data_IF_340981478064
#
_entry.id   IF_340981478064
#
_cell.length_a   1.000
_cell.length_b   1.000
_cell.length_c   1.000
_cell.angle_alpha   90.00
_cell.angle_beta   90.00
_cell.angle_gamma   90.00
#
_symmetry.space_group_name_H-M   'P 1'
#
loop_
_entity.id
_entity.type
_entity.pdbx_description
1 polymer ?
#
# COMPACT_ATOMS: atom_id res chain seq x y z
N UNK A 1 -22.42 12.38 24.27
CA UNK A 1 -21.55 12.96 23.56
C UNK A 1 -20.89 12.33 21.93
N UNK A 2 -21.88 12.35 21.34
CA UNK A 2 -21.63 12.01 19.66
C UNK A 2 -20.14 13.06 19.27
N UNK A 3 -18.63 12.28 19.12
CA UNK A 3 -18.03 12.95 18.09
C UNK A 3 -18.08 12.28 16.71
N UNK A 4 -18.17 13.16 15.87
CA UNK A 4 -17.69 12.80 14.60
C UNK A 4 -16.89 11.78 13.85
N UNK A 5 -17.65 10.85 13.54
CA UNK A 5 -16.74 10.06 12.56
C UNK A 5 -16.99 11.00 11.50
N UNK A 6 -16.24 11.63 11.13
CA UNK A 6 -15.54 12.00 9.41
C UNK A 6 -15.09 10.91 8.68
N UNK A 7 -16.44 10.16 8.19
CA UNK A 7 -16.55 9.16 6.85
C UNK A 7 -15.57 9.69 6.15
N UNK A 8 -14.75 9.27 5.70
CA UNK A 8 -13.62 9.68 4.89
C UNK A 8 -13.69 8.33 3.82
N UNK A 9 -14.81 8.85 2.81
CA UNK A 9 -15.05 8.11 1.68
C UNK A 9 -13.55 8.33 1.33
N UNK A 10 -13.20 6.72 1.26
CA UNK A 10 -11.69 6.75 0.35
C UNK A 10 -12.68 6.03 -0.55
N UNK A 11 -13.01 7.29 -2.04
CA UNK A 11 -13.26 6.34 -2.84
C UNK A 11 -11.57 5.60 -4.04
N UNK A 12 -11.48 4.26 -3.77
CA UNK A 12 -11.22 3.49 -4.18
C UNK A 12 -11.61 3.18 -5.42
N UNK A 13 -11.36 4.51 -5.95
CA UNK A 13 -11.19 4.17 -7.74
C UNK A 13 -9.95 3.21 -8.14
N UNK A 14 -9.57 1.62 -7.19
CA UNK A 14 -8.82 1.50 -8.24
C UNK A 14 -9.01 1.64 -9.49
N UNK A 15 -8.65 2.16 -10.62
CA UNK A 15 -8.06 1.93 -11.79
C UNK A 15 -7.30 0.84 -12.17
N UNK A 16 -7.57 -0.22 -11.97
CA UNK A 16 -6.83 -1.40 -12.37
C UNK A 16 -6.82 -1.36 -13.90
N UNK A 17 -5.98 0.20 -14.16
CA UNK A 17 -5.63 -0.37 -15.54
C UNK A 17 -4.22 -1.09 -15.43
N UNK A 18 -4.62 -2.25 -16.09
CA UNK A 18 -4.14 -3.53 -16.64
C UNK A 18 -2.24 -3.14 -16.71
N UNK A 19 -1.72 -3.69 -15.25
CA UNK A 19 0.01 -3.80 -15.33
C UNK A 19 -0.07 -5.06 -15.52
N UNK A 20 -0.44 -5.47 -16.51
CA UNK A 20 0.29 -7.19 -16.91
C UNK A 20 1.83 -6.99 -16.82
N UNK A 21 2.55 -5.92 -16.48
CA UNK A 21 3.50 -5.15 -16.63
C UNK A 21 4.66 -5.49 -15.33
N UNK A 22 5.04 -6.53 -14.71
CA UNK A 22 6.25 -7.17 -14.11
C UNK A 22 5.74 -7.85 -13.32
N UNK A 23 5.83 -9.56 -14.26
CA UNK A 23 6.14 -10.41 -13.77
C UNK A 23 7.35 -10.63 -13.58
N UNK A 24 7.98 -10.36 -12.06
CA UNK A 24 9.25 -10.41 -11.85
C UNK A 24 9.30 -11.92 -12.36
N UNK A 25 10.86 -11.29 -13.37
CA UNK A 25 11.15 -12.44 -14.26
C UNK A 25 11.81 -13.18 -13.61
N UNK A 26 10.88 -14.74 -13.30
CA UNK A 26 10.60 -16.11 -12.75
C UNK A 26 12.08 -16.93 -13.72
N UNK A 27 12.64 -17.52 -12.70
CA UNK A 27 13.73 -18.29 -13.49
C UNK A 27 12.91 -19.34 -14.68
N UNK A 28 13.43 -18.82 -15.86
CA UNK A 28 12.69 -19.72 -16.61
C UNK A 28 12.52 -21.32 -16.22
N UNK A 29 11.65 -21.90 -17.61
CA UNK A 29 11.22 -23.77 -16.76
C UNK A 29 12.38 -23.91 -16.91
N UNK A 30 13.03 -25.20 -16.25
CA UNK A 30 13.95 -26.00 -16.46
C UNK A 30 13.50 -26.75 -17.81
N UNK A 31 14.76 -27.20 -18.15
CA UNK A 31 14.10 -28.39 -19.52
C UNK A 31 13.93 -29.28 -19.08
N UNK A 32 13.80 -30.10 -17.93
CA UNK A 32 13.42 -31.26 -17.22
C UNK A 32 12.27 -30.85 -16.35
N UNK A 33 12.11 -29.72 -16.22
CA UNK A 33 10.49 -29.61 -15.25
C UNK A 33 9.36 -29.40 -16.42
N UNK A 34 8.84 -30.49 -16.27
CA UNK A 34 7.89 -30.92 -17.11
C UNK A 34 6.22 -30.43 -16.55
N UNK A 35 6.03 -30.14 -15.12
CA UNK A 35 4.70 -29.78 -14.08
C UNK A 35 5.08 -28.10 -14.38
N UNK A 36 5.75 -27.44 -14.35
CA UNK A 36 6.70 -25.60 -14.63
C UNK A 36 6.21 -25.16 -16.04
N UNK A 37 6.48 -26.50 -17.18
CA UNK A 37 6.25 -26.00 -18.60
C UNK A 37 4.59 -26.08 -18.78
N UNK A 38 4.22 -27.23 -18.27
CA UNK A 38 2.65 -27.25 -18.44
C UNK A 38 2.19 -26.37 -18.02
N UNK A 39 2.62 -25.88 -16.56
CA UNK A 39 1.63 -24.75 -15.70
C UNK A 39 2.04 -23.17 -16.54
N UNK A 40 3.18 -23.28 -17.06
CA UNK A 40 3.46 -22.06 -17.87
C UNK A 40 2.55 -22.06 -18.67
N UNK A 41 2.26 -23.03 -20.02
CA UNK A 41 1.63 -23.20 -21.00
C UNK A 41 -0.02 -23.04 -20.51
N UNK A 42 -0.44 -23.35 -19.52
CA UNK A 42 -1.68 -23.05 -18.99
C UNK A 42 -1.76 -22.05 -18.45
N UNK A 43 -1.06 -21.48 -17.86
CA UNK A 43 -0.98 -19.96 -17.59
C UNK A 43 -1.39 -18.89 -18.58
N UNK A 44 -0.51 -18.96 -19.50
CA UNK A 44 -0.50 -18.03 -20.95
C UNK A 44 -1.73 -18.25 -21.42
N UNK A 45 -2.81 -18.95 -21.16
CA UNK A 45 -4.18 -20.11 -21.78
C UNK A 45 -5.21 -19.63 -20.90
N UNK A 46 -4.61 -18.78 -19.53
CA UNK A 46 -5.48 -17.92 -18.23
C UNK A 46 -6.73 -18.83 -17.38
N UNK A 47 -5.76 -20.23 -18.24
CA UNK A 47 -6.83 -21.80 -17.06
C UNK A 47 -6.26 -22.01 -15.96
N UNK A 48 -6.15 -20.99 -15.01
CA UNK A 48 -6.19 -21.12 -13.80
C UNK A 48 -6.81 -22.31 -12.58
N UNK A 49 -7.69 -22.08 -12.91
CA UNK A 49 -8.70 -23.55 -12.84
C UNK A 49 -7.62 -25.09 -13.40
N UNK A 50 -7.24 -25.09 -14.35
CA UNK A 50 -6.42 -26.24 -14.56
C UNK A 50 -5.49 -26.39 -13.72
N UNK A 51 -4.45 -25.34 -13.73
CA UNK A 51 -3.41 -25.53 -12.30
C UNK A 51 -3.78 -26.18 -11.03
N UNK A 52 -4.83 -24.76 -10.56
CA UNK A 52 -5.02 -25.79 -9.24
C UNK A 52 -5.64 -26.92 -9.23
N UNK A 53 -5.76 -27.41 -10.28
CA UNK A 53 -7.57 -28.83 -10.08
C UNK A 53 -5.96 -30.01 -10.76
N UNK A 54 -4.58 -29.75 -11.16
CA UNK A 54 -2.99 -30.64 -11.09
C UNK A 54 -2.48 -30.40 -10.12
N UNK A 55 -2.41 -29.85 -9.26
CA UNK A 55 -1.71 -29.58 -7.93
C UNK A 55 -1.70 -31.08 -6.75
N UNK A 56 -0.73 -31.44 -7.23
CA UNK A 56 -0.88 -32.65 -6.04
C UNK A 56 0.03 -31.92 -4.82
N UNK A 57 -0.41 -32.19 -3.66
CA UNK A 57 -0.04 -32.12 -2.19
C UNK A 57 0.90 -32.88 -1.81
N UNK A 58 1.12 -33.89 -2.03
CA UNK A 58 2.84 -34.62 -2.11
C UNK A 58 3.63 -34.51 -3.00
N UNK A 59 3.39 -33.61 -4.01
CA UNK A 59 4.74 -33.41 -4.95
C UNK A 59 5.20 -32.12 -4.37
N UNK A 60 6.72 -32.45 -4.18
CA UNK A 60 7.36 -31.62 -4.38
C UNK A 60 7.85 -30.72 -5.71
N UNK A 61 7.11 -29.73 -5.94
CA UNK A 61 7.31 -28.79 -6.88
C UNK A 61 7.87 -27.74 -7.39
N UNK A 62 9.24 -27.25 -8.38
CA UNK A 62 10.09 -26.23 -8.41
C UNK A 62 9.60 -24.96 -7.74
N UNK A 63 10.50 -24.29 -7.93
CA UNK A 63 10.31 -22.75 -7.30
C UNK A 63 9.23 -22.33 -8.63
N UNK A 64 9.77 -22.27 -10.01
CA UNK A 64 9.20 -21.98 -10.88
C UNK A 64 7.46 -22.29 -11.17
N UNK A 65 7.30 -24.04 -10.81
CA UNK A 65 6.19 -24.05 -10.82
C UNK A 65 5.25 -24.02 -9.69
N UNK A 66 5.82 -23.61 -8.47
CA UNK A 66 5.07 -23.07 -7.36
C UNK A 66 4.75 -21.79 -7.47
N UNK A 67 5.09 -20.78 -8.25
CA UNK A 67 4.97 -19.61 -8.77
C UNK A 67 3.78 -19.48 -9.37
N UNK A 68 3.75 -20.26 -10.53
CA UNK A 68 2.57 -20.39 -11.26
C UNK A 68 1.15 -20.81 -10.33
N UNK A 69 1.35 -22.13 -9.64
CA UNK A 69 0.55 -22.39 -9.01
C UNK A 69 -0.20 -21.04 -8.13
N UNK A 70 0.81 -20.90 -7.10
CA UNK A 70 0.61 -19.63 -6.01
C UNK A 70 -0.21 -18.57 -7.14
N UNK A 71 0.11 -17.83 -7.91
CA UNK A 71 -0.34 -16.59 -9.12
C UNK A 71 -2.24 -17.59 -9.50
N UNK A 72 -1.55 -19.02 -9.71
CA UNK A 72 -3.24 -19.32 -10.34
C UNK A 72 -4.07 -19.02 -9.00
N UNK A 73 -4.23 -19.85 -8.02
CA UNK A 73 -4.71 -19.13 -6.90
C UNK A 73 -4.80 -17.85 -6.50
N UNK A 74 -4.53 -16.90 -6.81
CA UNK A 74 -4.60 -15.29 -6.51
C UNK A 74 -5.55 -15.03 -7.88
N UNK A 75 -5.42 -15.23 -8.88
CA UNK A 75 -6.19 -15.28 -10.03
C UNK A 75 -7.38 -15.69 -9.93
N UNK A 76 -7.61 -16.89 -9.19
CA UNK A 76 -8.63 -17.37 -9.01
C UNK A 76 -9.64 -16.62 -7.90
N UNK A 77 -8.78 -16.22 -6.48
CA UNK A 77 -9.54 -15.32 -5.50
C UNK A 77 -9.91 -14.07 -6.22
N UNK A 78 -9.36 -13.05 -7.07
CA UNK A 78 -10.20 -12.36 -7.30
C UNK A 78 -11.35 -12.05 -8.50
N UNK A 79 -11.79 -13.57 -8.48
CA UNK A 79 -13.11 -13.44 -9.70
C UNK A 79 -14.29 -12.56 -8.76
N UNK A 80 -15.24 -12.08 -9.34
CA UNK A 80 -16.36 -11.75 -8.77
C UNK A 80 -17.51 -12.17 -8.07
N UNK A 81 -17.64 -13.55 -8.60
CA UNK A 81 -18.28 -14.61 -7.95
C UNK A 81 -17.71 -15.10 -6.53
N UNK A 82 -16.56 -15.15 -5.90
CA UNK A 82 -15.90 -16.01 -4.62
C UNK A 82 -16.80 -14.80 -3.55
N UNK A 83 -17.14 -15.89 -2.64
CA UNK A 83 -17.27 -15.27 -1.13
C UNK A 83 -16.23 -14.39 -0.60
N UNK A 84 -16.15 -13.59 0.66
CA UNK A 84 -15.00 -13.42 1.03
C UNK A 84 -14.32 -14.32 1.81
N UNK A 85 -14.68 -15.61 2.58
CA UNK A 85 -14.19 -16.75 2.65
C UNK A 85 -13.47 -17.38 1.56
N UNK A 86 -13.80 -17.85 0.50
CA UNK A 86 -13.42 -18.25 -0.94
C UNK A 86 -11.68 -17.49 -1.14
N UNK A 87 -12.41 -16.35 -0.96
CA UNK A 87 -11.12 -15.51 -1.43
C UNK A 87 -10.00 -15.35 -0.49
N UNK A 88 -10.58 -15.69 0.71
CA UNK A 88 -9.33 -16.10 1.87
C UNK A 88 -8.58 -17.45 1.88
N UNK A 89 -9.46 -18.60 1.76
CA UNK A 89 -9.15 -19.60 1.51
C UNK A 89 -8.33 -19.90 0.34
N UNK A 90 -8.36 -19.00 -0.80
CA UNK A 90 -7.43 -18.85 -2.01
C UNK A 90 -6.26 -18.39 -1.32
N UNK A 91 -5.95 -17.12 -0.64
CA UNK A 91 -4.85 -16.17 -0.74
C UNK A 91 -4.49 -16.89 -0.04
N UNK A 92 -5.01 -17.57 1.28
CA UNK A 92 -4.27 -18.96 1.78
C UNK A 92 -3.11 -19.79 1.10
N UNK A 93 -4.32 -20.11 0.47
CA UNK A 93 -3.68 -21.24 -0.67
C UNK A 93 -2.40 -20.62 -1.40
N UNK A 94 -2.39 -19.73 -1.89
CA UNK A 94 -1.17 -18.93 -2.71
C UNK A 94 -0.29 -18.47 -2.20
N UNK A 95 -0.52 -18.32 -0.66
CA UNK A 95 0.64 -18.60 0.64
C UNK A 95 1.05 -19.77 0.76
N UNK A 96 1.03 -20.92 0.26
CA UNK A 96 1.30 -22.30 0.68
C UNK A 96 2.62 -22.28 -0.59
N UNK A 97 2.33 -21.78 -1.38
CA UNK A 97 2.80 -21.82 -2.64
C UNK A 97 3.49 -20.84 -3.07
N UNK A 98 4.05 -19.98 -1.96
CA UNK A 98 4.98 -19.11 -1.76
C UNK A 98 4.71 -17.53 -2.21
N UNK A 99 2.73 -17.05 -3.20
CA UNK A 99 2.86 -15.98 -3.76
C UNK A 99 2.50 -14.84 -2.87
N UNK A 100 3.76 -14.32 -1.60
CA UNK A 100 4.08 -13.25 -0.78
C UNK A 100 2.65 -12.19 -1.15
N UNK A 101 2.27 -11.89 -2.42
CA UNK A 101 1.18 -10.70 -2.42
C UNK A 101 -0.08 -11.12 -1.98
N UNK A 102 -0.68 -12.19 -1.96
CA UNK A 102 -1.60 -12.64 -1.26
C UNK A 102 -1.77 -12.24 0.21
N UNK A 103 -0.57 -11.79 1.51
CA UNK A 103 -1.30 -11.15 2.12
C UNK A 103 -1.82 -9.74 1.94
N UNK A 104 -2.04 -9.09 1.02
CA UNK A 104 -2.21 -7.72 0.34
C UNK A 104 -4.34 -7.80 0.08
N UNK A 105 -4.23 -9.11 -0.45
CA UNK A 105 -5.43 -9.58 -0.26
C UNK A 105 -6.48 -9.93 0.82
N UNK A 106 -5.59 -10.70 1.78
CA UNK A 106 -5.92 -10.98 3.30
C UNK A 106 -5.91 -9.78 3.88
N UNK A 107 -5.13 -8.53 3.68
CA UNK A 107 -5.61 -7.20 4.51
C UNK A 107 -7.08 -6.70 3.89
N UNK A 108 -6.90 -6.65 2.77
CA UNK A 108 -8.07 -5.87 2.24
C UNK A 108 -9.50 -7.09 2.99
N UNK A 109 -9.43 -8.18 2.76
CA UNK A 109 -10.61 -8.94 3.39
C UNK A 109 -11.38 -8.18 4.83
N UNK A 110 -9.82 -8.29 5.01
CA UNK A 110 -10.13 -7.88 6.95
C UNK A 110 -10.05 -6.84 7.14
N UNK A 111 -9.94 -5.83 6.31
CA UNK A 111 -9.57 -4.60 6.70
C UNK A 111 -11.09 -3.87 7.44
N UNK A 112 -12.17 -4.21 7.17
CA UNK A 112 -13.40 -3.54 7.29
C UNK A 112 -14.22 -4.53 8.90
N UNK A 113 -13.64 -5.70 8.57
CA UNK A 113 -13.95 -6.28 10.06
C UNK A 113 -13.20 -6.24 11.26
N UNK A 114 -11.95 -7.05 10.98
CA UNK A 114 -10.93 -7.05 12.12
C UNK A 114 -9.66 -6.41 11.48
N UNK A 115 -9.47 -5.05 12.14
CA UNK A 115 -8.47 -4.13 11.34
C UNK A 115 -6.95 -4.96 12.17
N UNK A 116 -7.13 -5.26 13.27
CA UNK A 116 -5.59 -5.58 13.59
C UNK A 116 -5.21 -7.02 13.07
N UNK A 117 -6.17 -8.10 12.53
CA UNK A 117 -5.91 -9.22 11.81
C UNK A 117 -5.48 -8.33 10.51
N UNK A 118 -5.93 -7.89 9.83
CA UNK A 118 -5.71 -6.82 8.59
C UNK A 118 -4.51 -6.32 9.01
N UNK A 119 -4.04 -5.58 9.83
CA UNK A 119 -2.50 -4.81 9.97
C UNK A 119 -1.40 -6.13 10.42
N UNK A 120 -1.97 -7.42 10.72
CA UNK A 120 -1.48 -8.67 10.88
C UNK A 120 -0.45 -9.07 9.43
N UNK A 121 -1.45 -9.42 8.52
CA UNK A 121 -1.04 -9.26 7.05
C UNK A 121 0.26 -8.21 6.54
N UNK A 122 -0.70 -7.34 6.46
CA UNK A 122 0.29 -6.04 6.57
C UNK A 122 1.87 -6.37 7.03
N UNK A 123 1.99 -6.49 8.50
CA UNK A 123 3.15 -6.69 9.39
C UNK A 123 3.88 -8.15 8.45
N UNK A 124 3.31 -8.97 8.29
CA UNK A 124 3.83 -10.49 7.27
C UNK A 124 4.29 -10.09 6.16
N UNK A 125 3.77 -9.22 5.01
CA UNK A 125 4.15 -9.08 4.05
C UNK A 125 5.26 -8.25 3.75
N UNK A 126 5.39 -6.71 4.28
CA UNK A 126 6.42 -6.15 4.69
C UNK A 126 7.93 -7.39 5.65
N UNK A 127 7.51 -7.82 5.91
CA UNK A 127 8.82 -9.17 6.50
C UNK A 127 9.28 -9.60 5.24
N UNK A 128 8.43 -9.78 4.10
CA UNK A 128 9.04 -10.36 2.64
C UNK A 128 9.91 -9.41 2.00
N UNK A 129 10.19 -8.31 2.21
CA UNK A 129 10.67 -7.07 2.00
C UNK A 129 9.89 -6.71 0.43
N UNK A 130 9.16 -6.17 0.24
CA UNK A 130 8.32 -5.92 -1.09
C UNK A 130 8.75 -4.80 -1.28
N UNK A 131 9.04 -4.58 -2.60
CA UNK A 131 9.45 -3.46 -3.11
C UNK A 131 8.40 -2.27 -3.57
N UNK A 132 6.93 -2.13 -2.87
CA UNK A 132 5.96 -1.51 -3.48
C UNK A 132 5.90 -0.61 -1.47
N UNK A 133 5.19 0.79 -2.42
CA UNK A 133 5.24 1.49 -0.91
C UNK A 133 4.01 1.15 -0.16
N UNK A 134 2.69 0.82 -0.49
CA UNK A 134 1.53 0.84 -0.13
C UNK A 134 1.20 0.13 1.27
N UNK A 135 2.11 -1.16 1.30
CA UNK A 135 2.07 -1.63 2.90
C UNK A 135 2.19 -0.77 3.63
N UNK A 136 3.22 -0.36 3.47
CA UNK A 136 4.19 0.49 4.66
C UNK A 136 3.18 2.07 4.52
N UNK A 137 2.80 2.41 3.60
CA UNK A 137 1.77 3.76 3.50
C UNK A 137 0.43 3.01 4.58
N UNK A 138 0.23 1.93 4.28
CA UNK A 138 -1.13 1.59 5.52
C UNK A 138 -1.10 1.53 6.81
N UNK A 139 0.07 0.99 6.96
CA UNK A 139 0.74 0.69 8.13
C UNK A 139 1.01 1.78 8.94
N UNK A 140 1.77 3.08 8.19
CA UNK A 140 1.67 4.51 8.70
C UNK A 140 0.95 4.92 9.21
N UNK A 141 -0.42 5.01 8.49
CA UNK A 141 -1.44 5.71 8.57
C UNK A 141 -2.38 4.79 9.91
N UNK A 142 -2.14 4.02 9.89
CA UNK A 142 -2.73 3.02 11.34
C UNK A 142 -2.11 3.61 12.43
N UNK A 143 -0.82 3.57 11.94
CA UNK A 143 0.00 4.26 13.44
C UNK A 143 -0.11 5.93 13.94
N UNK A 144 -0.63 6.32 12.94
CA UNK A 144 -1.42 7.57 12.59
C UNK A 144 -2.55 7.97 13.46
N UNK A 145 -2.98 7.26 12.75
CA UNK A 145 -4.83 6.80 13.77
C UNK A 145 -4.55 6.55 15.04
N UNK A 146 -4.01 5.96 15.96
CA UNK A 146 -3.36 5.14 16.90
C UNK A 146 -2.69 6.51 17.85
N UNK A 147 -2.23 7.69 17.19
CA UNK A 147 -1.15 8.44 17.90
C UNK A 147 0.30 8.30 18.08
N UNK A 148 0.53 7.31 17.70
CA UNK A 148 1.78 6.77 17.38
C UNK A 148 2.91 6.96 16.29
N UNK A 149 3.05 8.61 16.63
CA UNK A 149 3.81 9.31 15.25
C UNK A 149 5.44 8.63 15.24
N UNK A 150 6.12 8.19 16.10
CA UNK A 150 7.42 7.17 15.83
C UNK A 150 7.32 6.05 14.72
N UNK A 151 6.61 5.23 15.40
CA UNK A 151 6.12 4.17 14.68
C UNK A 151 5.51 4.87 13.11
N UNK A 152 4.55 5.41 13.05
CA UNK A 152 4.07 5.99 11.61
C UNK A 152 5.19 6.84 10.93
N UNK A 153 6.12 7.63 11.46
CA UNK A 153 7.44 8.33 10.71
C UNK A 153 8.69 7.15 9.88
N UNK A 154 8.45 5.91 10.89
CA UNK A 154 9.48 4.85 10.34
C UNK A 154 9.07 3.85 9.27
N UNK A 155 7.53 3.70 9.12
CA UNK A 155 6.97 3.06 8.26
C UNK A 155 6.93 3.86 6.75
N UNK A 156 6.14 5.13 7.01
CA UNK A 156 6.59 5.94 5.91
C UNK A 156 7.60 6.47 5.62
N UNK A 157 8.93 6.58 6.37
CA UNK A 157 10.15 6.84 5.47
C UNK A 157 10.26 5.69 4.41
N UNK A 158 10.10 4.34 5.27
CA UNK A 158 10.54 2.62 4.35
C UNK A 158 9.63 2.61 2.93
N UNK A 159 8.19 3.47 3.15
CA UNK A 159 7.12 4.10 2.12
C UNK A 159 8.19 4.77 1.00
N UNK A 160 8.72 5.61 1.95
CA UNK A 160 9.52 6.80 0.63
C UNK A 160 10.51 5.98 -0.19
N UNK A 161 11.57 4.97 0.18
CA UNK A 161 12.76 4.40 0.26
C UNK A 161 12.56 3.52 -1.24
N UNK A 162 11.24 2.76 -0.87
CA UNK A 162 11.25 2.00 -2.04
C UNK A 162 10.49 2.15 -3.24
N UNK A 163 10.68 1.74 -4.57
CA UNK A 163 10.11 1.96 -5.86
C UNK A 163 9.00 2.27 -5.90
N UNK A 164 8.43 3.92 -6.75
CA UNK A 164 6.98 4.17 -6.71
C UNK A 164 6.76 4.91 -4.98
N UNK A 165 7.53 5.24 -4.04
CA UNK A 165 7.47 5.51 -2.78
C UNK A 165 7.26 7.24 -3.03
N UNK A 166 7.84 7.77 -4.22
CA UNK A 166 7.52 8.95 -4.05
C UNK A 166 6.09 9.51 -4.61
N UNK A 167 5.31 10.21 -3.67
CA UNK A 167 3.95 10.95 -3.69
C UNK A 167 3.73 11.73 -3.16
N UNK A 168 2.67 13.18 -3.59
CA UNK A 168 2.64 14.28 -2.64
C UNK A 168 1.57 13.63 -1.30
N UNK A 169 0.84 12.35 -1.45
CA UNK A 169 0.06 12.26 -0.11
C UNK A 169 1.16 11.55 0.79
N UNK A 170 2.26 10.70 0.12
CA UNK A 170 3.29 10.71 1.25
C UNK A 170 3.87 11.73 1.54
N UNK A 171 4.26 12.62 1.43
CA UNK A 171 5.30 13.43 1.57
C UNK A 171 4.41 14.67 2.39
N UNK A 172 2.87 14.69 2.47
CA UNK A 172 2.11 15.20 2.88
C UNK A 172 2.19 14.78 4.98
N UNK A 173 1.55 13.43 4.59
CA UNK A 173 1.65 12.17 6.10
C UNK A 173 3.13 12.38 6.38
N UNK A 174 4.01 12.63 5.73
CA UNK A 174 5.49 12.69 6.31
C UNK A 174 5.41 14.24 7.06
N UNK A 175 5.00 15.18 6.16
CA UNK A 175 5.31 16.48 6.88
C UNK A 175 4.01 16.12 7.97
N UNK A 176 3.00 16.08 8.27
CA UNK A 176 2.19 16.31 9.35
C UNK A 176 2.86 15.36 10.21
N UNK A 177 3.31 14.22 10.22
CA UNK A 177 4.32 13.16 11.00
C UNK A 177 4.99 13.95 11.54
N UNK A 178 6.19 14.65 11.00
CA UNK A 178 7.78 15.00 11.72
C UNK A 178 7.06 16.44 12.03
N UNK A 179 6.05 17.26 12.03
CA UNK A 179 5.86 17.79 12.79
C UNK A 179 5.24 17.77 13.67
N UNK A 180 4.72 16.77 14.44
CA UNK A 180 4.41 16.81 15.57
C UNK A 180 5.38 15.62 16.43
N UNK A 181 6.20 15.33 15.53
CA UNK A 181 7.80 14.71 16.66
C UNK A 181 8.91 15.75 16.45
N UNK A 182 8.79 17.21 15.63
CA UNK A 182 9.40 18.47 16.27
C UNK A 182 10.78 18.59 14.92
N UNK A 183 10.46 17.49 14.11
CA UNK A 183 11.47 17.67 13.11
C UNK A 183 11.01 18.68 12.17
N UNK A 184 11.03 19.42 12.67
CA UNK A 184 10.32 20.95 11.69
C UNK A 184 11.20 21.04 10.45
N UNK A 185 12.59 20.77 10.37
CA UNK A 185 13.57 21.08 9.18
C UNK A 185 13.00 19.95 8.19
N UNK A 186 12.44 18.52 8.71
CA UNK A 186 12.22 17.46 8.06
C UNK A 186 10.68 17.92 6.96
N UNK A 187 9.92 18.16 8.85
CA UNK A 187 7.96 18.35 7.79
C UNK A 187 8.96 19.85 7.03
N UNK A 188 8.76 20.66 6.68
CA UNK A 188 9.19 21.32 5.82
C UNK A 188 9.44 21.65 3.97
N UNK A 189 10.42 20.45 3.93
CA UNK A 189 11.06 20.17 3.23
C UNK A 189 9.74 19.14 2.82
N UNK A 190 8.89 17.93 3.68
CA UNK A 190 8.18 17.20 2.51
C UNK A 190 7.06 17.90 2.33
N UNK A 191 6.61 19.22 2.88
CA UNK A 191 6.06 20.21 2.59
C UNK A 191 5.52 21.10 1.61
N UNK A 192 6.91 21.52 1.31
CA UNK A 192 7.50 22.09 -0.10
C UNK A 192 7.05 21.10 -0.91
N UNK A 193 7.08 19.47 -0.91
CA UNK A 193 7.21 18.66 -1.78
C UNK A 193 6.08 18.24 -2.18
N UNK A 194 4.67 18.23 -0.67
CA UNK A 194 3.33 17.96 -1.01
C UNK A 194 2.75 18.94 -2.15
N UNK A 195 2.93 20.11 -1.59
CA UNK A 195 2.38 21.53 -2.15
C UNK A 195 2.63 21.90 -3.59
N UNK A 196 3.59 20.79 -4.18
CA UNK A 196 3.66 21.12 -6.10
C UNK A 196 2.86 20.56 -6.70
N UNK A 197 1.37 19.78 -6.01
CA UNK A 197 0.58 19.31 -6.62
C UNK A 197 -0.43 20.18 -6.59
N UNK A 198 -1.01 21.38 -5.49
CA UNK A 198 -2.03 22.38 -5.13
C UNK A 198 -2.99 22.12 -4.93
N UNK A 199 -3.24 20.41 -4.46
CA UNK A 199 -4.58 19.89 -3.80
C UNK A 199 -4.21 20.01 -2.40
N UNK A 200 -3.09 20.02 -1.51
CA UNK A 200 -2.68 20.12 -0.22
C UNK A 200 -3.06 21.68 0.41
N UNK A 201 -3.08 22.62 -0.74
CA UNK A 201 -2.96 24.10 -0.17
C UNK A 201 -4.42 24.13 1.02
N UNK A 202 -5.58 23.60 0.29
CA UNK A 202 -6.93 23.83 1.06
C UNK A 202 -6.77 22.84 2.34
N UNK A 203 -6.06 21.84 2.33
CA UNK A 203 -5.73 21.11 3.32
C UNK A 203 -4.77 21.38 4.20
N UNK A 204 -3.80 22.67 4.12
CA UNK A 204 -3.13 23.39 4.99
C UNK A 204 -3.66 23.91 5.77
N UNK A 205 -4.48 24.80 5.26
CA UNK A 205 -5.41 25.48 5.64
C UNK A 205 -6.49 25.17 6.84
N UNK A 206 -6.85 23.98 6.81
CA UNK A 206 -7.69 23.33 7.27
C UNK A 206 -6.89 22.85 8.51
N UNK A 207 -5.97 21.89 8.29
CA UNK A 207 -4.79 21.65 9.24
C UNK A 207 -3.97 22.88 10.36
N UNK A 208 -3.75 23.68 10.05
CA UNK A 208 -3.59 25.38 10.36
C UNK A 208 -4.60 25.77 11.61
N UNK A 209 -5.76 25.28 11.88
CA UNK A 209 -6.91 25.35 12.57
C UNK A 209 -6.97 23.97 13.48
N UNK A 210 -5.98 23.40 13.50
CA UNK A 210 -5.83 21.87 14.28
C UNK A 210 -4.74 22.55 15.48
N UNK A 211 -5.05 22.50 16.73
CA UNK A 211 -4.42 22.70 17.75
C UNK A 211 -3.15 22.05 18.21
N UNK A 212 -2.90 21.06 17.51
CA UNK A 212 -1.88 20.04 17.30
C UNK A 212 -0.39 20.97 16.23
N UNK A 213 -1.02 21.48 15.64
CA UNK A 213 -0.62 22.54 14.55
C UNK A 213 -0.65 23.86 14.65
N UNK A 214 -0.83 24.31 16.57
CA UNK A 214 -0.66 26.10 16.38
C UNK A 214 0.48 26.56 16.29
N UNK A 215 0.54 27.43 15.80
CA UNK A 215 1.92 28.35 15.21
C UNK A 215 2.59 27.94 14.15
N UNK A 216 1.80 27.17 13.23
CA UNK A 216 3.21 26.70 12.05
C UNK A 216 3.05 27.68 11.29
N UNK A 217 3.07 28.79 11.02
CA UNK A 217 2.53 30.13 10.22
C UNK A 217 4.12 31.03 10.99
N UNK A 218 4.46 31.31 12.33
CA UNK A 218 4.65 31.90 13.37
C UNK A 218 6.33 31.47 13.22
N UNK A 219 6.80 29.71 13.19
CA UNK A 219 7.81 29.16 12.72
C UNK A 219 8.58 29.34 11.99
N UNK A 220 10.03 29.69 11.89
CA UNK A 220 10.63 30.37 10.80
C UNK A 220 10.75 29.13 9.46
N UNK A 221 10.46 27.79 9.75
CA UNK A 221 10.54 26.74 8.64
C UNK A 221 9.30 26.90 8.15
N UNK A 222 8.31 27.40 8.63
CA UNK A 222 6.69 27.27 8.08
C UNK A 222 6.35 28.83 7.14
N UNK A 223 7.26 29.95 7.72
CA UNK A 223 6.64 31.24 7.39
C UNK A 223 6.46 31.68 5.79
N UNK A 224 6.90 30.88 4.91
CA UNK A 224 6.86 31.16 4.12
C UNK A 224 5.68 30.50 3.36
N UNK A 225 5.17 29.90 3.95
CA UNK A 225 3.50 29.65 3.60
C UNK A 225 2.38 29.90 3.84
N UNK A 226 2.96 30.96 4.84
CA UNK A 226 1.46 32.10 5.94
C UNK A 226 0.60 32.70 4.58
N UNK A 227 0.56 32.90 3.23
CA UNK A 227 0.00 33.29 2.26
C UNK A 227 -1.20 32.09 2.35
N UNK A 228 -0.82 30.91 1.79
CA UNK A 228 -1.16 29.79 1.85
C UNK A 228 -2.64 29.57 3.07
N UNK A 229 -2.01 29.92 3.86
CA UNK A 229 -2.28 29.55 5.34
C UNK A 229 -3.78 30.61 5.51
N UNK A 230 -3.49 31.69 5.14
CA UNK A 230 -4.35 32.60 5.06
C UNK A 230 -5.03 33.39 4.49
N UNK A 231 -5.03 31.92 2.58
CA UNK A 231 -6.05 31.95 2.09
C UNK A 231 -6.18 33.43 1.08
N UNK A 232 -4.40 33.65 0.86
CA UNK A 232 -3.87 34.14 -0.24
C UNK A 232 -3.80 33.53 -1.92
N UNK A 233 -4.31 33.19 -2.51
CA UNK A 233 -4.04 32.80 -3.85
C UNK A 233 -2.54 32.56 -3.52
N UNK A 234 -2.07 31.44 -4.09
CA UNK A 234 -0.80 31.50 -4.46
C UNK A 234 -0.49 32.32 -5.76
N UNK A 235 0.14 32.74 -6.13
CA UNK A 235 0.53 33.67 -7.55
C UNK A 235 1.47 32.66 -8.28
N UNK A 236 1.04 31.39 -8.73
CA UNK A 236 2.10 31.01 -9.80
C UNK A 236 2.41 32.10 -10.41
N UNK A 237 3.33 32.31 -10.07
CA UNK A 237 4.76 32.41 -11.19
C UNK A 237 5.17 31.53 -11.47
N UNK A 238 4.69 31.30 -13.27
CA UNK A 238 5.41 30.95 -14.13
C UNK A 238 7.01 31.39 -14.79
#
# INVERSE_FOLDING_TARGET
MQKYFLGIIISAGIIISGQSGALATEAPCSAQDAACKEFSALAAAEQYDKIIGKVDATKTYSPAARAYIGQSYLMIAGRENNTPAQEEQFCMKALEYGATSAYMGLYFIHAGQNEEKALGFLRQYIATQPKDSVPYVLLGQAEMAKENHVAANEFLRQARSVARGHSANLDWMLFQVNYLLGDFSYASAMLDSALTQDHFANELKSLSADPRFEGLSLRPEFRKYEPIIKGASAKTTN
#
